data_IF_634023905564
#
_entry.id   IF_634023905564
#
_cell.length_a   1.000
_cell.length_b   1.000
_cell.length_c   1.000
_cell.angle_alpha   90.00
_cell.angle_beta   90.00
_cell.angle_gamma   90.00
#
_symmetry.space_group_name_H-M   'P 1'
#
loop_
_entity.id
_entity.type
_entity.pdbx_description
1 polymer ?
#
# COMPACT_ATOMS: atom_id res chain seq x y z
N UNK A 1 -2.07 20.06 18.16
CA UNK A 1 -2.19 18.99 18.54
C UNK A 1 -1.78 17.75 18.70
N UNK A 2 -0.37 18.03 17.95
CA UNK A 2 0.60 16.84 17.45
C UNK A 2 1.30 16.28 19.02
N UNK A 3 1.95 17.23 19.87
CA UNK A 3 2.36 17.34 21.01
C UNK A 3 1.83 16.73 21.69
N UNK A 4 0.69 16.69 22.22
CA UNK A 4 -0.34 16.37 23.40
C UNK A 4 -0.26 14.77 23.15
N UNK A 5 -0.38 14.12 22.51
CA UNK A 5 -0.60 12.56 21.41
C UNK A 5 0.66 11.84 21.95
N UNK A 6 1.49 12.17 21.98
CA UNK A 6 3.14 11.33 22.23
C UNK A 6 2.95 11.70 24.06
N UNK A 7 2.94 12.37 24.63
CA UNK A 7 2.40 12.45 26.04
C UNK A 7 1.60 11.03 26.89
N UNK A 8 0.40 10.75 25.97
CA UNK A 8 -0.18 9.53 26.64
C UNK A 8 0.22 8.03 26.64
N UNK A 9 0.00 7.51 27.38
CA UNK A 9 0.62 5.90 28.14
C UNK A 9 -0.17 5.67 26.97
N UNK A 10 -1.02 5.34 26.84
CA UNK A 10 -2.13 4.55 25.63
C UNK A 10 -1.57 4.65 24.50
N UNK A 11 -0.96 5.79 23.69
CA UNK A 11 -0.13 6.13 22.63
C UNK A 11 0.94 5.19 22.28
N UNK A 12 1.76 4.59 23.56
CA UNK A 12 2.78 4.29 23.56
C UNK A 12 2.06 2.46 23.59
N UNK A 13 1.48 1.92 23.62
CA UNK A 13 0.72 0.91 24.05
C UNK A 13 0.49 0.45 22.47
N UNK A 14 -0.17 0.90 21.75
CA UNK A 14 -0.35 1.21 20.48
C UNK A 14 0.59 0.37 19.79
N UNK A 15 1.86 1.73 19.98
CA UNK A 15 2.88 1.41 18.93
C UNK A 15 3.76 0.08 19.76
N UNK A 16 3.57 0.01 20.87
CA UNK A 16 4.59 -1.40 21.84
C UNK A 16 3.83 -3.14 20.75
N UNK A 17 2.21 -2.72 20.96
CA UNK A 17 1.70 -3.74 20.58
C UNK A 17 2.31 -4.19 19.07
N UNK A 18 2.32 -2.91 18.35
CA UNK A 18 2.11 -2.99 16.73
C UNK A 18 4.21 -3.71 16.92
N UNK A 19 4.93 -3.49 17.82
CA UNK A 19 6.10 -3.58 18.08
C UNK A 19 6.24 -5.07 18.23
N UNK A 20 5.52 -5.79 19.79
CA UNK A 20 5.61 -7.05 19.81
C UNK A 20 4.86 -8.04 18.34
N UNK A 21 3.58 -7.54 17.74
CA UNK A 21 3.23 -7.90 16.49
C UNK A 21 4.60 -8.57 15.58
N UNK A 22 5.62 -7.66 15.10
CA UNK A 22 6.26 -7.60 14.71
C UNK A 22 7.73 -8.25 14.89
N UNK A 23 7.80 -8.60 16.27
CA UNK A 23 8.88 -9.40 16.54
C UNK A 23 8.59 -10.67 16.87
N UNK A 24 6.91 -11.03 17.21
CA UNK A 24 6.46 -12.63 16.92
C UNK A 24 6.88 -12.71 15.91
N UNK A 25 6.16 -12.02 14.65
CA UNK A 25 5.90 -12.24 13.06
C UNK A 25 7.88 -12.69 12.82
N UNK A 26 8.64 -12.02 13.20
CA UNK A 26 9.93 -12.37 13.07
C UNK A 26 10.59 -13.72 13.50
N UNK A 27 9.96 -13.95 14.67
CA UNK A 27 10.60 -15.04 14.56
C UNK A 27 9.10 -16.48 14.34
N UNK A 28 7.92 -16.33 14.50
CA UNK A 28 7.11 -17.12 13.73
C UNK A 28 7.54 -17.46 12.08
N UNK A 29 7.81 -16.54 11.37
CA UNK A 29 8.00 -16.43 10.06
C UNK A 29 9.28 -17.98 9.31
N UNK A 30 10.80 -18.01 10.50
CA UNK A 30 11.59 -19.06 10.80
C UNK A 30 10.77 -20.29 10.35
N UNK A 31 9.63 -20.64 11.09
CA UNK A 31 8.61 -21.81 11.02
C UNK A 31 8.15 -22.45 9.75
N UNK A 32 8.68 -24.12 9.19
CA UNK A 32 8.79 -24.43 7.93
C UNK A 32 7.34 -23.92 7.36
N UNK A 33 6.07 -23.95 8.06
CA UNK A 33 5.32 -24.20 7.51
C UNK A 33 4.91 -22.14 7.34
N UNK A 34 5.18 -21.25 8.15
CA UNK A 34 5.23 -20.01 8.11
C UNK A 34 6.05 -19.04 7.29
N UNK A 35 7.56 -20.26 7.16
CA UNK A 35 8.85 -19.51 5.97
C UNK A 35 7.55 -18.89 4.48
N UNK A 36 6.33 -19.74 4.16
CA UNK A 36 5.72 -19.70 2.84
C UNK A 36 5.37 -18.00 2.87
N UNK A 37 4.98 -17.40 4.04
CA UNK A 37 4.58 -16.08 4.28
C UNK A 37 5.39 -15.13 4.28
N UNK A 38 6.18 -15.02 4.93
CA UNK A 38 7.47 -14.60 5.33
C UNK A 38 7.01 -13.81 6.59
N UNK A 39 7.87 -12.75 7.10
CA UNK A 39 7.89 -11.85 7.94
C UNK A 39 6.34 -10.40 7.96
N UNK A 40 6.38 -10.23 6.75
CA UNK A 40 5.06 -9.32 7.04
C UNK A 40 4.18 -9.65 6.30
N UNK A 41 3.88 -10.77 6.05
CA UNK A 41 2.72 -11.12 5.68
C UNK A 41 2.00 -12.08 7.13
N UNK A 42 3.03 -12.60 7.74
CA UNK A 42 2.55 -12.96 9.15
C UNK A 42 2.42 -12.36 10.43
N UNK A 43 2.81 -10.49 10.13
CA UNK A 43 2.30 -10.10 10.97
C UNK A 43 1.29 -9.42 10.67
N UNK A 44 0.61 -8.97 9.25
CA UNK A 44 -0.86 -9.18 9.00
C UNK A 44 -1.57 -10.12 9.64
N UNK A 45 -1.20 -11.39 9.87
CA UNK A 45 -2.55 -12.20 10.34
C UNK A 45 -2.33 -12.04 11.66
N UNK A 46 -0.97 -11.93 12.20
CA UNK A 46 -1.34 -11.92 13.86
C UNK A 46 -1.95 -10.86 13.96
N UNK A 47 -1.72 -9.81 13.51
CA UNK A 47 -2.72 -8.38 13.60
C UNK A 47 -4.31 -8.58 13.39
N UNK A 48 -4.96 -9.30 12.13
CA UNK A 48 -6.52 -9.95 11.89
C UNK A 48 -6.76 -11.02 13.39
N UNK A 49 -5.53 -11.39 13.47
CA UNK A 49 -5.96 -12.98 14.46
C UNK A 49 -6.32 -12.46 16.03
N UNK A 50 -5.71 -11.18 16.26
CA UNK A 50 -5.44 -10.53 17.78
C UNK A 50 -6.40 -9.68 17.71
N UNK A 51 -7.06 -9.09 16.31
CA UNK A 51 -8.06 -8.05 16.46
C UNK A 51 -9.64 -9.33 16.67
N UNK A 52 -9.28 -9.87 16.22
CA UNK A 52 -10.58 -11.25 16.01
C UNK A 52 -11.06 -11.56 17.22
N UNK A 53 -9.96 -12.02 18.05
CA UNK A 53 -9.96 -12.74 19.58
C UNK A 53 -9.69 -11.61 20.76
N UNK A 54 -8.98 -10.47 20.16
CA UNK A 54 -9.23 -9.99 21.81
C UNK A 54 -9.67 -8.28 21.55
N UNK A 55 -10.41 -7.92 22.49
CA UNK A 55 -11.03 -6.27 22.34
C UNK A 55 -9.91 -5.45 22.33
N UNK A 56 -9.07 -4.54 21.45
CA UNK A 56 -8.23 -3.89 21.43
C UNK A 56 -8.53 -2.31 21.91
N UNK A 57 -8.28 -1.71 22.90
CA UNK A 57 -8.87 -0.27 23.11
C UNK A 57 -8.50 0.54 22.35
N UNK A 58 -9.98 1.38 21.77
CA UNK A 58 -9.93 2.44 21.33
C UNK A 58 -8.80 3.53 21.24
N UNK A 59 -8.23 4.21 22.40
CA UNK A 59 -7.60 4.33 22.96
C UNK A 59 -5.89 4.07 22.29
N UNK A 60 -5.60 2.85 22.08
CA UNK A 60 -4.29 2.25 21.67
C UNK A 60 -4.34 2.77 20.01
N UNK A 61 -5.52 2.89 19.06
CA UNK A 61 -5.60 2.99 17.78
C UNK A 61 -4.68 4.46 17.36
N UNK A 62 -4.50 5.36 17.81
CA UNK A 62 -3.47 6.70 18.03
C UNK A 62 -2.32 5.75 17.94
N UNK A 63 -1.56 4.96 18.73
CA UNK A 63 -0.47 4.53 18.30
C UNK A 63 -0.23 3.75 17.43
N UNK A 64 -1.48 2.88 16.93
CA UNK A 64 -1.65 1.76 15.78
C UNK A 64 -1.34 2.87 14.41
N UNK A 65 -2.26 3.70 14.35
CA UNK A 65 -2.24 4.63 13.57
C UNK A 65 -0.68 5.31 13.11
N UNK A 66 0.03 5.74 14.07
CA UNK A 66 1.08 6.30 13.50
C UNK A 66 2.50 5.09 13.68
N UNK A 67 2.19 3.80 13.75
CA UNK A 67 2.39 2.80 13.12
C UNK A 67 2.63 2.85 11.49
N UNK A 68 1.17 2.68 11.10
CA UNK A 68 0.88 2.48 9.93
C UNK A 68 1.07 3.68 9.12
N UNK A 69 1.20 4.87 9.39
CA UNK A 69 1.57 6.17 8.59
C UNK A 69 3.20 6.65 8.45
N UNK A 70 3.34 6.56 9.79
CA UNK A 70 5.05 7.12 10.24
C UNK A 70 5.89 6.44 10.22
N UNK A 71 5.64 5.27 11.11
CA UNK A 71 6.85 4.22 11.20
C UNK A 71 7.10 3.70 9.91
N UNK A 72 5.94 3.08 9.32
CA UNK A 72 5.70 2.57 7.61
C UNK A 72 6.80 3.49 6.65
N UNK A 73 6.31 4.84 6.64
CA UNK A 73 6.72 6.17 5.50
C UNK A 73 8.50 5.93 6.14
N UNK A 74 8.42 5.79 7.16
CA UNK A 74 10.35 5.68 7.77
C UNK A 74 10.97 4.31 7.40
N UNK A 75 10.36 3.24 7.35
CA UNK A 75 10.89 2.16 6.97
C UNK A 75 10.74 1.73 4.97
N UNK A 76 10.09 2.65 4.68
CA UNK A 76 9.94 2.91 3.11
C UNK A 76 11.51 3.75 2.70
N UNK A 77 11.84 4.62 3.73
CA UNK A 77 12.67 5.43 3.35
C UNK A 77 14.08 4.91 3.22
N UNK A 78 14.22 4.35 4.32
CA UNK A 78 15.48 3.35 5.12
C UNK A 78 15.78 2.22 3.77
N UNK A 79 14.40 1.55 3.30
CA UNK A 79 14.39 0.40 2.12
C UNK A 79 15.04 0.96 0.82
N UNK A 80 15.15 2.23 0.68
CA UNK A 80 15.78 3.07 -0.33
C UNK A 80 17.55 3.21 -0.47
N UNK A 81 18.09 2.44 0.82
CA UNK A 81 19.25 1.99 1.00
C UNK A 81 19.91 0.69 0.30
N UNK A 82 18.75 -0.42 -0.14
CA UNK A 82 18.70 -1.13 -0.86
C UNK A 82 18.66 -1.01 -2.21
N UNK A 83 18.38 -0.06 -3.21
CA UNK A 83 18.17 -0.06 -4.49
C UNK A 83 19.57 0.92 -4.77
N UNK A 84 19.47 0.99 -5.92
CA UNK A 84 20.68 1.31 -6.52
C UNK A 84 20.01 2.46 -7.72
N UNK A 85 20.16 3.72 -7.93
CA UNK A 85 19.54 4.31 -8.77
C UNK A 85 19.63 4.12 -10.09
N UNK A 86 20.46 3.26 -10.69
CA UNK A 86 20.68 2.86 -11.95
C UNK A 86 19.60 1.83 -12.22
N UNK A 87 19.35 0.83 -10.98
CA UNK A 87 18.40 -0.28 -11.08
C UNK A 87 16.96 0.45 -11.80
N UNK A 88 16.64 2.04 -10.92
CA UNK A 88 15.66 2.43 -11.10
C UNK A 88 15.28 3.11 -12.67
N UNK A 89 16.66 3.49 -12.94
CA UNK A 89 16.78 3.76 -14.80
C UNK A 89 16.65 2.61 -15.47
N UNK A 90 17.22 1.58 -15.23
CA UNK A 90 17.14 0.20 -15.33
C UNK A 90 16.29 -0.39 -15.87
N UNK A 91 15.11 0.02 -14.71
CA UNK A 91 13.32 -0.83 -15.07
C UNK A 91 12.86 0.32 -16.08
N UNK A 92 13.49 1.49 -16.58
CA UNK A 92 12.90 1.90 -17.97
C UNK A 92 11.62 2.34 -18.05
N UNK A 93 11.02 3.23 -19.12
CA UNK A 93 9.92 3.41 -19.03
C UNK A 93 8.81 2.79 -19.85
N UNK A 94 9.19 1.17 -19.90
CA UNK A 94 7.89 -0.05 -19.70
C UNK A 94 7.20 -0.19 -18.79
N UNK A 95 8.14 0.16 -16.95
CA UNK A 95 7.28 -0.26 -16.09
C UNK A 95 6.45 1.17 -16.01
N UNK A 96 7.07 2.13 -16.20
CA UNK A 96 6.31 3.57 -15.91
C UNK A 96 5.11 3.61 -16.95
N UNK A 97 5.01 2.85 -18.10
CA UNK A 97 3.86 2.60 -19.24
C UNK A 97 2.91 1.80 -18.58
N UNK A 98 3.79 0.51 -18.17
CA UNK A 98 2.46 -0.58 -16.96
C UNK A 98 1.84 -0.16 -15.65
N UNK A 99 2.48 0.84 -14.81
CA UNK A 99 2.33 1.97 -13.57
C UNK A 99 1.27 2.48 -14.18
N UNK A 100 1.16 3.12 -15.10
CA UNK A 100 0.11 4.11 -15.60
C UNK A 100 -0.58 3.01 -16.11
N UNK A 101 -0.87 2.83 -16.74
CA UNK A 101 -2.04 1.82 -17.82
C UNK A 101 -2.46 1.05 -16.70
N UNK A 102 -2.07 0.35 -15.48
CA UNK A 102 -2.67 -0.35 -14.60
C UNK A 102 -3.57 0.59 -13.72
N UNK A 103 -3.15 1.63 -13.35
CA UNK A 103 -4.01 2.73 -12.61
C UNK A 103 -4.72 3.28 -13.28
N UNK A 104 -4.45 3.61 -14.66
CA UNK A 104 -5.91 4.38 -15.59
C UNK A 104 -7.08 3.52 -15.79
N UNK A 105 -6.65 2.04 -16.07
CA UNK A 105 -7.58 0.71 -15.64
C UNK A 105 -8.23 0.83 -14.43
N UNK A 106 -7.42 0.58 -13.56
CA UNK A 106 -7.71 0.03 -12.04
C UNK A 106 -8.44 1.18 -11.75
N UNK A 107 -8.54 2.46 -11.43
CA UNK A 107 -9.60 3.71 -11.44
C UNK A 107 -10.59 3.53 -12.44
N UNK A 108 -10.96 3.22 -13.51
CA UNK A 108 -11.67 3.04 -14.84
C UNK A 108 -12.62 1.76 -14.05
N UNK A 109 -12.23 0.85 -14.19
CA UNK A 109 -13.09 -0.28 -14.12
C UNK A 109 -13.73 -0.67 -12.70
N UNK A 110 -13.14 -0.17 -11.75
CA UNK A 110 -13.68 -0.13 -10.41
C UNK A 110 -15.05 0.97 -10.01
N UNK A 111 -14.57 2.45 -10.69
CA UNK A 111 -15.58 3.54 -11.18
C UNK A 111 -16.88 2.73 -11.88
N UNK A 112 -16.41 2.18 -12.68
CA UNK A 112 -17.64 1.73 -13.60
C UNK A 112 -18.35 0.28 -12.87
N UNK A 113 -17.38 -0.15 -12.15
CA UNK A 113 -18.36 -1.36 -11.18
C UNK A 113 -19.25 -0.49 -10.35
N UNK A 114 -18.43 -0.29 -9.55
CA UNK A 114 -19.09 0.80 -8.34
C UNK A 114 -20.66 1.46 -9.07
N UNK A 115 -20.62 2.44 -9.57
CA UNK A 115 -21.95 2.92 -10.75
C UNK A 115 -22.89 1.84 -11.10
N UNK A 116 -22.03 0.75 -11.20
CA UNK A 116 -23.04 -0.48 -11.84
C UNK A 116 -23.87 -0.78 -10.48
N UNK A 117 -22.74 -0.73 -9.58
CA UNK A 117 -23.60 -1.75 -8.46
C UNK A 117 -24.69 -0.63 -7.54
N UNK A 118 -24.87 0.46 -8.31
CA UNK A 118 -25.60 1.93 -7.31
C UNK A 118 -24.90 2.13 -6.01
N UNK A 119 -23.77 2.29 -6.24
CA UNK A 119 -22.73 2.73 -5.10
C UNK A 119 -23.18 4.24 -5.67
N UNK A 120 -22.71 5.53 -4.59
CA UNK A 120 -22.64 6.43 -4.66
C UNK A 120 -21.72 7.03 -5.32
N UNK A 121 -21.64 8.27 -5.34
CA UNK A 121 -20.79 9.02 -6.90
C UNK A 121 -19.62 9.21 -5.95
N UNK A 122 -19.57 10.08 -4.75
CA UNK A 122 -18.68 10.21 -4.12
C UNK A 122 -17.26 9.00 -3.45
N UNK A 123 -18.44 8.00 -3.05
CA UNK A 123 -17.53 6.46 -2.39
C UNK A 123 -17.07 5.93 -3.59
N UNK A 124 -18.03 5.73 -4.73
CA UNK A 124 -17.27 5.55 -5.44
C UNK A 124 -16.06 5.89 -6.44
N UNK A 125 -15.47 7.30 -6.22
CA UNK A 125 -14.42 8.12 -6.71
C UNK A 125 -13.20 7.06 -5.56
N UNK A 126 -13.79 7.35 -4.63
CA UNK A 126 -12.75 7.06 -3.71
C UNK A 126 -12.07 6.06 -3.46
N UNK A 127 -13.27 5.04 -3.56
CA UNK A 127 -12.94 3.09 -3.61
C UNK A 127 -12.04 2.60 -4.84
N UNK A 128 -12.60 3.61 -5.94
CA UNK A 128 -12.07 3.39 -7.37
C UNK A 128 -10.32 4.04 -7.70
N UNK A 129 -10.24 5.39 -6.77
CA UNK A 129 -9.01 5.92 -6.50
C UNK A 129 -7.83 4.67 -5.89
N UNK A 130 -8.77 4.62 -4.53
CA UNK A 130 -7.89 3.74 -3.38
C UNK A 130 -7.49 2.27 -4.01
N UNK A 131 -8.24 1.73 -4.90
CA UNK A 131 -7.90 0.40 -5.86
C UNK A 131 -6.75 1.07 -6.49
N UNK A 132 -6.82 1.76 -7.57
CA UNK A 132 -6.07 2.02 -8.67
C UNK A 132 -5.00 3.21 -8.46
N UNK A 133 -4.56 3.36 -7.31
CA UNK A 133 -3.24 4.19 -7.01
C UNK A 133 -2.65 3.72 -6.05
N UNK A 134 -2.92 3.71 -4.82
CA UNK A 134 -1.83 3.84 -3.39
C UNK A 134 -2.68 3.12 -2.32
N UNK A 135 -4.10 2.57 -2.49
CA UNK A 135 -4.67 2.06 -1.28
C UNK A 135 -5.28 3.68 -0.39
N UNK A 136 -5.59 3.10 1.01
CA UNK A 136 -5.68 4.35 1.83
C UNK A 136 -5.79 6.01 1.64
N UNK A 137 -3.61 5.56 1.45
CA UNK A 137 -3.60 7.15 1.24
C UNK A 137 -4.22 7.88 0.14
N UNK A 138 -4.76 7.23 -1.08
CA UNK A 138 -5.36 8.51 -2.07
C UNK A 138 -6.37 8.54 -1.71
N UNK A 139 -7.35 7.44 -0.51
CA UNK A 139 -8.45 7.78 -0.73
C UNK A 139 -8.87 9.30 0.48
N UNK A 140 -8.07 9.17 1.34
CA UNK A 140 -7.53 10.12 2.26
C UNK A 140 -7.53 11.48 1.39
N UNK A 141 -6.69 11.32 0.46
CA UNK A 141 -6.35 12.25 -0.74
C UNK A 141 -7.03 13.04 -1.57
N UNK A 142 -7.93 12.21 -1.71
CA UNK A 142 -9.37 12.57 -3.30
C UNK A 142 -10.49 13.04 -2.09
N UNK A 143 -10.75 12.32 -0.66
CA UNK A 143 -11.34 13.01 0.08
C UNK A 143 -12.02 14.18 0.36
N UNK A 144 -11.04 15.32 0.16
CA UNK A 144 -11.01 16.29 -0.03
C UNK A 144 -11.86 17.23 -1.11
N UNK A 145 -11.52 16.38 -2.01
CA UNK A 145 -11.62 17.35 -3.91
C UNK A 145 -12.63 16.82 -3.84
N UNK A 146 -13.09 15.47 -3.74
CA UNK A 146 -14.89 15.09 -3.83
C UNK A 146 -15.68 15.40 -2.92
N UNK A 147 -15.21 16.47 -1.57
CA UNK A 147 -16.13 16.41 -0.53
C UNK A 147 -16.96 15.42 -0.12
N UNK A 148 -16.11 14.44 0.21
CA UNK A 148 -16.49 13.38 0.74
C UNK A 148 -16.65 13.49 2.07
N UNK A 149 -17.49 13.17 3.29
CA UNK A 149 -17.71 12.82 4.57
C UNK A 149 -16.87 11.79 5.14
N UNK A 150 -16.89 11.71 6.83
CA UNK A 150 -16.28 10.93 7.34
C UNK A 150 -16.09 9.61 7.10
N UNK A 151 -17.53 9.49 7.27
CA UNK A 151 -18.14 8.10 7.23
C UNK A 151 -17.42 7.81 5.46
N UNK A 152 -17.94 8.22 4.38
CA UNK A 152 -17.45 7.48 3.04
C UNK A 152 -16.26 7.62 2.93
N UNK A 153 -15.45 8.22 3.44
CA UNK A 153 -13.68 8.07 3.56
C UNK A 153 -13.53 7.01 4.39
N UNK A 154 -14.28 6.77 5.69
CA UNK A 154 -13.37 5.91 6.78
C UNK A 154 -13.90 3.76 5.86
N UNK A 155 -14.86 4.00 5.16
CA UNK A 155 -15.76 3.10 4.44
C UNK A 155 -14.72 2.78 3.54
N UNK A 156 -14.32 3.90 2.44
CA UNK A 156 -13.46 3.15 1.45
C UNK A 156 -12.08 2.90 2.04
N UNK A 157 -11.44 3.49 2.74
CA UNK A 157 -10.72 3.32 3.08
C UNK A 157 -9.86 1.70 4.27
N UNK A 158 -11.38 1.33 5.14
CA UNK A 158 -11.36 0.35 5.26
C UNK A 158 -11.39 -0.82 4.19
N UNK A 159 -12.50 -0.98 3.25
CA UNK A 159 -12.50 -1.75 1.91
C UNK A 159 -11.13 -1.72 1.59
N UNK A 160 -10.50 -0.97 0.98
CA UNK A 160 -9.37 -1.36 0.49
C UNK A 160 -8.07 -1.83 1.32
N UNK A 161 -7.63 -1.50 3.02
CA UNK A 161 -7.27 -1.79 3.30
C UNK A 161 -7.51 -3.67 3.27
N UNK A 162 -8.61 -3.79 3.91
CA UNK A 162 -8.97 -5.30 3.73
C UNK A 162 -8.86 -6.17 2.51
N UNK A 163 -9.25 -5.45 0.96
CA UNK A 163 -8.78 -5.62 -0.22
C UNK A 163 -7.02 -5.74 -0.22
N UNK A 164 -6.23 -5.23 0.04
CA UNK A 164 -4.90 -5.02 0.24
C UNK A 164 -4.34 -6.30 0.75
N UNK A 165 -5.12 -6.75 2.35
CA UNK A 165 -4.65 -7.85 2.65
C UNK A 165 -5.26 -9.03 2.07
N UNK A 166 -6.15 -9.20 1.91
CA UNK A 166 -6.65 -10.41 0.99
C UNK A 166 -5.83 -10.71 -0.08
N UNK A 167 -5.59 -9.81 -0.91
CA UNK A 167 -4.34 -10.15 -1.89
C UNK A 167 -3.22 -9.86 -2.09
N UNK A 168 -2.82 -9.25 -0.99
CA UNK A 168 -1.56 -10.04 -0.24
C UNK A 168 -1.20 -11.33 -0.65
N UNK A 169 -2.40 -11.89 0.36
CA UNK A 169 -2.15 -13.46 0.73
C UNK A 169 -2.24 -14.38 -0.05
N UNK A 170 -3.49 -14.02 -1.16
CA UNK A 170 -3.56 -15.08 -2.51
C UNK A 170 -2.13 -14.60 -3.48
N UNK A 171 -1.65 -13.28 -3.48
CA UNK A 171 -0.44 -13.56 -4.33
C UNK A 171 0.98 -14.32 -3.70
N UNK A 172 0.94 -14.09 -2.62
CA UNK A 172 2.13 -15.26 -2.01
C UNK A 172 1.98 -16.83 -2.16
N UNK A 173 0.37 -17.03 -1.99
CA UNK A 173 0.33 -18.21 -2.74
C UNK A 173 0.09 -18.65 -3.86
N UNK A 174 0.05 -17.79 -4.75
CA UNK A 174 -0.03 -18.38 -6.56
C UNK A 174 1.10 -17.89 -6.62
N UNK A 175 2.31 -17.19 -6.14
CA UNK A 175 3.48 -16.49 -7.01
C UNK A 175 3.97 -18.07 -7.72
N UNK A 176 4.00 -19.29 -6.89
CA UNK A 176 4.97 -20.19 -7.39
C UNK A 176 4.58 -20.89 -8.39
N UNK A 177 3.28 -20.61 -8.94
CA UNK A 177 2.49 -20.87 -9.87
C UNK A 177 2.19 -20.31 -11.08
N UNK A 178 2.80 -18.94 -11.58
CA UNK A 178 2.94 -17.98 -12.16
C UNK A 178 4.09 -18.12 -13.07
N UNK A 179 3.39 -17.85 -14.69
CA UNK A 179 4.55 -17.98 -15.12
C UNK A 179 5.57 -16.89 -15.42
N UNK A 180 6.01 -16.39 -14.13
CA UNK A 180 6.77 -15.18 -13.86
C UNK A 180 8.11 -15.22 -13.42
N UNK A 181 8.86 -15.09 -13.48
CA UNK A 181 10.41 -14.78 -12.68
C UNK A 181 10.48 -13.56 -11.56
N UNK A 182 11.13 -13.27 -10.62
CA UNK A 182 11.20 -12.50 -9.52
C UNK A 182 10.56 -10.97 -9.65
N UNK A 183 11.52 -10.57 -11.55
CA UNK A 183 11.26 -8.99 -11.51
C UNK A 183 10.13 -8.93 -12.13
N UNK A 184 9.82 -9.70 -13.17
CA UNK A 184 8.14 -9.91 -13.59
C UNK A 184 7.30 -9.83 -12.66
N UNK A 185 7.03 -10.94 -11.44
CA UNK A 185 6.28 -10.71 -10.59
C UNK A 185 6.11 -9.32 -9.32
N UNK A 186 7.40 -9.13 -9.18
CA UNK A 186 7.40 -7.81 -8.60
C UNK A 186 7.13 -6.65 -9.33
N UNK A 187 6.88 -6.20 -11.06
CA UNK A 187 6.43 -5.68 -11.69
C UNK A 187 5.09 -5.72 -11.94
N UNK A 188 4.06 -6.47 -11.84
CA UNK A 188 2.75 -7.44 -11.30
C UNK A 188 2.47 -7.02 -10.07
N UNK A 189 3.05 -7.49 -8.80
CA UNK A 189 2.68 -6.68 -7.54
C UNK A 189 2.65 -5.19 -7.29
N UNK A 190 3.78 -5.22 -7.83
CA UNK A 190 3.72 -3.17 -7.45
C UNK A 190 2.51 -2.74 -8.39
N UNK A 191 2.01 -2.99 -9.74
CA UNK A 191 0.89 -2.55 -10.51
C UNK A 191 0.03 -2.80 -10.18
N UNK A 192 -0.46 -4.05 -9.73
CA UNK A 192 -2.10 -4.65 -8.53
C UNK A 192 -2.43 -4.24 -8.17
N UNK A 193 -1.19 -4.70 -6.69
CA UNK A 193 -1.68 -4.17 -5.30
C UNK A 193 -1.93 -2.99 -4.46
N UNK A 194 -2.64 -2.78 -3.77
CA UNK A 194 -3.43 -1.10 -2.92
C UNK A 194 -2.26 -0.51 -2.32
N UNK A 195 -1.62 -1.43 -1.11
CA UNK A 195 -0.63 -0.08 -0.97
C UNK A 195 0.98 -0.70 -0.78
N UNK A 196 1.77 0.34 -0.26
CA UNK A 196 3.00 -0.13 -1.01
C UNK A 196 3.50 -1.18 0.34
N UNK A 197 3.02 -1.42 1.45
CA UNK A 197 3.51 -2.42 2.39
C UNK A 197 2.99 -4.00 1.94
N UNK A 198 1.27 -3.57 1.65
CA UNK A 198 0.85 -4.88 0.92
C UNK A 198 1.74 -5.43 -0.76
N UNK A 199 2.33 -4.63 -1.07
CA UNK A 199 3.34 -4.98 -2.56
C UNK A 199 4.67 -5.11 -2.14
N UNK A 200 5.00 -4.97 -0.65
CA UNK A 200 6.27 -5.05 -0.37
C UNK A 200 6.53 -7.14 0.42
N UNK A 201 5.22 -7.06 0.46
CA UNK A 201 4.58 -8.23 1.78
C UNK A 201 4.36 -9.71 0.53
N UNK A 202 3.77 -8.95 -0.22
CA UNK A 202 3.31 -9.89 -1.24
C UNK A 202 4.56 -10.19 -2.02
N UNK A 203 5.66 -9.52 -2.39
CA UNK A 203 6.85 -9.36 -3.52
C UNK A 203 8.03 -10.47 -2.50
N UNK A 204 8.03 -10.25 -1.21
CA UNK A 204 9.32 -10.97 -0.48
C UNK A 204 9.51 -11.90 -0.47
N UNK A 205 8.12 -13.39 -0.95
CA UNK A 205 8.86 -14.57 -1.59
C UNK A 205 9.54 -14.74 -2.63
N UNK A 206 9.29 -14.10 -3.46
CA UNK A 206 10.07 -13.72 -5.03
C UNK A 206 11.30 -13.22 -4.65
N UNK A 207 11.91 -12.91 -3.57
CA UNK A 207 13.53 -12.58 -3.72
C UNK A 207 13.77 -10.58 -3.24
N UNK A 208 14.93 -10.87 -3.28
CA UNK A 208 15.40 -8.90 -3.12
C UNK A 208 14.58 -8.51 -4.30
N UNK A 209 15.03 -9.16 -5.91
CA UNK A 209 14.97 -8.45 -6.92
C UNK A 209 13.56 -8.19 -7.72
N UNK A 210 12.37 -9.24 -6.96
CA UNK A 210 10.81 -8.73 -6.80
C UNK A 210 10.29 -7.24 -6.04
N UNK A 211 10.80 -7.78 -4.53
CA UNK A 211 10.47 -6.44 -3.67
C UNK A 211 11.20 -4.97 -4.78
N UNK A 212 12.31 -5.37 -4.67
CA UNK A 212 12.89 -3.62 -5.55
C UNK A 212 12.53 -3.51 -6.62
N UNK A 213 11.62 -4.59 -7.71
CA UNK A 213 10.96 -4.22 -8.91
C UNK A 213 9.46 -3.58 -8.24
N UNK A 214 8.77 -4.43 -7.31
CA UNK A 214 7.40 -3.56 -6.78
C UNK A 214 7.88 -2.92 -6.37
N UNK A 215 8.45 -1.77 -5.74
CA UNK A 215 8.39 -0.83 -4.51
C UNK A 215 8.81 0.13 -5.94
N UNK A 216 9.85 -0.03 -6.40
CA UNK A 216 9.96 1.29 -8.02
C UNK A 216 8.26 1.40 -8.61
N UNK A 217 7.43 0.42 -9.25
CA UNK A 217 6.53 0.46 -9.85
C UNK A 217 5.25 0.89 -8.80
N UNK A 218 5.72 0.48 -7.82
CA UNK A 218 4.22 0.97 -7.07
C UNK A 218 4.56 2.75 -6.05
N UNK A 219 5.93 3.23 -5.94
CA UNK A 219 6.38 4.08 -6.19
C UNK A 219 5.76 5.16 -7.14
N UNK A 220 6.30 4.48 -8.68
CA UNK A 220 5.75 5.35 -9.34
C UNK A 220 4.09 5.66 -10.09
N UNK A 221 3.35 4.81 -9.10
CA UNK A 221 2.05 4.44 -9.11
C UNK A 221 1.20 5.53 -7.73
N UNK A 222 2.14 5.88 -6.61
CA UNK A 222 1.82 6.95 -5.39
C UNK A 222 2.58 8.06 -6.14
N UNK A 223 3.74 8.36 -7.21
CA UNK A 223 3.97 9.68 -7.88
C UNK A 223 2.69 10.48 -8.73
N UNK A 224 2.14 9.52 -9.12
CA UNK A 224 1.32 9.83 -10.13
C UNK A 224 -0.34 10.15 -9.57
N UNK A 225 -0.27 9.92 -8.29
CA UNK A 225 -1.61 10.72 -7.30
C UNK A 225 -1.53 11.55 -7.34
N UNK A 226 -0.65 12.64 -7.75
CA UNK A 226 -0.64 14.07 -7.87
C UNK A 226 -0.98 14.63 -8.77
N UNK A 227 -0.75 14.14 -10.32
CA UNK A 227 -1.82 14.57 -11.18
C UNK A 227 -3.40 14.09 -11.31
N UNK A 228 -3.31 12.63 -10.55
CA UNK A 228 -4.69 12.27 -10.60
C UNK A 228 -5.65 13.02 -9.78
N UNK A 229 -5.28 13.35 -8.64
CA UNK A 229 -5.35 14.38 -7.71
C UNK A 229 -5.90 15.81 -8.98
N UNK A 230 -5.47 16.30 -9.52
CA UNK A 230 -5.57 17.75 -10.27
C UNK A 230 -6.74 17.39 -11.85
N UNK A 231 -6.62 15.91 -12.07
CA UNK A 231 -7.52 15.64 -12.63
C UNK A 231 -8.86 15.73 -12.01
N UNK A 232 -9.09 14.81 -10.77
CA UNK A 232 -10.80 14.51 -10.11
C UNK A 232 -11.06 15.75 -9.56
N UNK A 233 -10.00 16.97 -8.92
CA UNK A 233 -10.60 18.35 -8.68
C UNK A 233 -11.03 19.49 -9.83
N UNK A 234 -10.55 18.82 -10.84
CA UNK A 234 -11.21 19.80 -12.07
C UNK A 234 -12.30 19.04 -12.62
N UNK A 235 -12.62 17.53 -12.39
CA UNK A 235 -13.62 17.15 -13.00
C UNK A 235 -15.09 17.63 -11.90
N UNK A 236 -14.87 17.46 -10.88
CA UNK A 236 -15.83 17.45 -9.31
C UNK A 236 -16.03 19.16 -9.55
N UNK A 237 -15.27 20.15 -9.54
CA UNK A 237 -15.26 20.99 -9.38
C UNK A 237 -15.99 22.45 -11.00
N UNK A 238 -16.05 21.23 -12.21
CA UNK A 238 -16.14 21.73 -13.30
C UNK A 238 -17.89 22.30 -13.52
N UNK A 239 -17.56 23.96 -13.32
CA UNK A 239 -18.64 24.58 -13.18
C UNK A 239 -18.87 25.65 -11.88
N UNK A 240 -17.62 24.92 -10.93
CA UNK A 240 -17.80 26.14 -9.68
C UNK A 240 -16.53 27.42 -9.94
N UNK A 241 -16.61 28.32 -9.48
CA UNK A 241 -16.04 29.30 -9.30
C UNK A 241 -14.55 28.99 -8.06
N UNK A 242 -14.51 28.12 -7.50
CA UNK A 242 -13.49 27.24 -6.44
C UNK A 242 -12.02 27.42 -7.92
N UNK A 243 -11.48 28.77 -7.61
CA UNK A 243 -9.52 28.62 -7.16
C UNK A 243 -9.30 26.90 -7.29
N UNK A 244 -8.52 26.25 -7.80
CA UNK A 244 -8.17 24.68 -6.87
C UNK A 244 -6.43 25.53 -6.34
N UNK A 245 -6.15 25.25 -5.50
CA UNK A 245 -5.01 25.73 -4.39
C UNK A 245 -3.71 24.29 -5.24
N UNK A 246 -2.69 24.72 -5.16
CA UNK A 246 -1.69 23.85 -5.70
C UNK A 246 -1.20 23.61 -3.97
N UNK A 247 -1.39 23.96 -2.87
CA UNK A 247 -1.09 23.74 -1.68
C UNK A 247 -1.57 22.41 -0.86
N UNK A 248 -3.20 22.51 -1.34
CA UNK A 248 -3.94 21.17 -1.56
C UNK A 248 -3.56 20.09 -1.92
N UNK A 249 -2.35 19.93 -3.20
CA UNK A 249 -1.92 19.14 -3.41
C UNK A 249 -1.06 17.97 -2.57
N UNK A 250 -1.80 16.41 -2.48
CA UNK A 250 -0.73 15.76 -1.69
C UNK A 250 0.24 14.99 -2.03
N UNK A 251 1.43 16.38 -1.78
CA UNK A 251 3.02 15.38 -2.12
C UNK A 251 3.34 14.23 -1.15
N UNK A 252 3.72 13.28 -1.64
CA UNK A 252 3.89 11.92 -0.67
C UNK A 252 6.09 12.22 -0.70
N UNK A 253 5.82 13.16 0.38
CA UNK A 253 7.45 13.11 0.61
C UNK A 253 8.82 12.44 1.01
N UNK A 254 8.13 11.18 2.01
CA UNK A 254 8.80 9.91 1.87
C UNK A 254 9.64 9.52 0.46
N UNK A 255 8.70 9.58 -0.59
CA UNK A 255 9.53 9.13 -1.75
C UNK A 255 10.75 9.99 -2.45
N UNK A 256 11.03 11.55 -1.46
CA UNK A 256 12.11 12.11 -2.11
C UNK A 256 12.79 11.45 -0.88
N UNK A 257 12.82 11.19 0.40
CA UNK A 257 13.53 10.46 1.36
C UNK A 257 14.03 9.15 0.89
N UNK A 258 13.25 8.11 0.04
CA UNK A 258 13.44 6.94 -0.70
C UNK A 258 14.79 7.36 -1.65
N UNK A 259 14.55 8.43 -2.61
CA UNK A 259 15.42 8.84 -3.60
C UNK A 259 16.42 9.00 -3.21
N UNK A 260 16.70 10.07 -2.00
CA UNK A 260 17.76 10.40 -1.54
C UNK A 260 18.74 9.14 -0.82
N UNK A 261 17.91 8.03 -0.29
CA UNK A 261 18.69 7.18 0.55
C UNK A 261 19.02 6.12 -0.57
N UNK A 262 18.72 6.00 -1.63
CA UNK A 262 19.11 5.23 -2.96
C UNK A 262 20.08 5.80 -3.79
N UNK A 263 20.10 7.48 -3.65
CA UNK A 263 20.95 8.03 -4.38
C UNK A 263 22.68 7.66 -3.35
N UNK A 264 21.97 7.85 -2.16
CA UNK A 264 23.27 7.37 -0.82
C UNK A 264 24.07 6.18 -0.99
N UNK A 265 23.20 5.67 -1.28
CA UNK A 265 23.95 4.05 -1.60
C UNK A 265 24.38 3.61 -2.82
N UNK A 266 23.52 4.47 -3.82
CA UNK A 266 24.22 4.21 -5.36
C UNK A 266 25.72 4.89 -5.54
N UNK A 267 26.29 6.05 -4.40
CA UNK A 267 27.36 6.46 -4.02
C UNK A 267 28.65 5.57 -3.55
N UNK A 268 28.40 4.37 -2.91
CA UNK A 268 28.68 3.08 -2.59
C UNK A 268 29.69 4.08 -0.94
N UNK A 269 29.28 5.01 -0.52
CA UNK A 269 29.61 5.37 0.40
C UNK A 269 29.49 4.93 2.08
N UNK A 270 28.44 4.21 1.97
CA UNK A 270 27.99 3.31 3.15
C UNK A 270 28.49 2.20 3.00
N UNK A 271 29.07 1.61 4.14
CA UNK A 271 29.47 -0.37 3.81
C UNK A 271 28.62 -1.14 4.09
N UNK A 272 28.68 -2.15 3.30
CA UNK A 272 27.64 -3.13 2.86
C UNK A 272 27.11 -3.73 4.42
N UNK A 273 27.85 -3.68 5.58
CA UNK A 273 27.30 -4.11 6.86
C UNK A 273 26.06 -2.95 7.46
N UNK A 274 26.56 -1.61 7.52
CA UNK A 274 25.67 -0.56 7.54
C UNK A 274 24.30 -0.85 6.71
N UNK A 275 24.67 -0.61 6.05
CA UNK A 275 23.36 -1.04 4.57
C UNK A 275 22.18 -1.90 5.10
N UNK A 276 22.99 -3.43 5.27
CA UNK A 276 22.08 -4.43 5.70
C UNK A 276 21.44 -4.61 7.03
N UNK A 277 22.36 -3.48 7.87
CA UNK A 277 21.39 -3.38 9.26
C UNK A 277 20.44 -2.40 8.80
N UNK A 278 21.05 -1.16 8.19
CA UNK A 278 19.54 -0.60 7.67
C UNK A 278 18.40 -1.08 7.21
N UNK A 279 18.46 -2.12 6.19
CA UNK A 279 17.55 -2.61 5.33
C UNK A 279 16.76 -4.03 6.53
N UNK A 280 17.36 -4.26 7.59
CA UNK A 280 16.80 -5.35 8.46
C UNK A 280 15.67 -3.96 9.04
N UNK A 281 16.35 -3.29 9.51
CA UNK A 281 15.43 -2.00 10.24
C UNK A 281 14.30 -1.62 9.40
N UNK A 282 14.35 -1.40 8.38
CA UNK A 282 13.36 -1.24 7.40
C UNK A 282 11.97 -2.41 7.36
N UNK A 283 12.37 -3.46 6.87
CA UNK A 283 11.49 -4.73 7.47
C UNK A 283 10.96 -4.14 8.59
N UNK A 284 11.70 -4.10 9.81
CA UNK A 284 11.24 -5.00 11.35
C UNK A 284 10.07 -3.51 11.08
N UNK A 285 10.43 -2.06 10.98
CA UNK A 285 9.28 -0.95 10.99
C UNK A 285 8.36 -0.78 9.96
N UNK A 286 8.53 -2.08 8.61
CA UNK A 286 7.26 -2.31 7.41
C UNK A 286 6.69 -3.16 8.38
N UNK A 287 7.21 -4.47 9.05
CA UNK A 287 6.19 -5.75 10.04
C UNK A 287 5.79 -4.85 11.00
N UNK A 288 6.01 -3.82 12.02
CA UNK A 288 5.20 -2.79 12.38
C UNK A 288 3.79 -2.49 11.94
N UNK A 289 4.17 -1.62 11.03
CA UNK A 289 2.90 -1.22 10.03
C UNK A 289 1.95 -2.31 9.44
N UNK A 290 2.46 -3.43 8.82
CA UNK A 290 1.66 -4.62 8.94
C UNK A 290 0.88 -5.15 9.62
N UNK A 291 1.43 -5.18 11.21
CA UNK A 291 0.82 -6.01 12.21
C UNK A 291 -0.49 -4.83 12.68
N UNK A 292 -0.02 -3.47 13.11
CA UNK A 292 -1.11 -2.38 12.70
C UNK A 292 -2.33 -2.35 11.88
N UNK A 293 -2.03 -2.63 10.29
CA UNK A 293 -2.70 -3.07 9.48
C UNK A 293 -3.75 -4.48 9.42
N UNK A 294 -3.54 -5.28 10.15
CA UNK A 294 -4.37 -6.14 10.16
C UNK A 294 -4.55 -6.02 11.59
N UNK A 295 -4.19 -5.03 12.58
CA UNK A 295 -5.53 -4.71 13.94
C UNK A 295 -6.56 -3.54 13.03
N UNK A 296 -6.31 -3.00 12.25
CA UNK A 296 -6.99 -2.41 11.48
C UNK A 296 -8.94 -3.24 10.54
N UNK A 297 -8.14 -4.01 10.82
CA UNK A 297 -9.50 -4.99 9.78
C UNK A 297 -10.57 -5.46 10.99
N UNK A 298 -11.29 -4.87 10.58
CA UNK A 298 -12.60 -4.80 11.55
C UNK A 298 -13.47 -5.04 10.82
N UNK A 299 -14.02 -6.55 10.53
CA UNK A 299 -15.48 -7.22 9.94
C UNK A 299 -16.50 -6.25 10.07
N UNK A 300 -16.82 -6.40 11.60
CA UNK A 300 -18.87 -5.99 12.24
C UNK A 300 -18.71 -4.40 11.37
N UNK A 301 -17.55 -3.53 10.66
CA UNK A 301 -17.61 -1.98 10.42
C UNK A 301 -18.21 -2.35 9.35
N UNK A 302 -18.11 -3.55 8.38
CA UNK A 302 -18.55 -3.37 6.96
C UNK A 302 -19.91 -3.08 6.71
N UNK A 303 -21.59 -3.06 8.02
CA UNK A 303 -22.57 -2.65 7.78
C UNK A 303 -23.31 -2.20 6.47
N UNK A 304 -24.48 -2.16 6.63
CA UNK A 304 -25.00 -1.56 5.27
C UNK A 304 -24.78 -0.54 4.07
N UNK A 305 -23.46 0.12 4.52
CA UNK A 305 -22.71 0.54 2.84
C UNK A 305 -21.91 0.05 2.24
N UNK A 306 -20.98 -0.78 3.30
CA UNK A 306 -19.86 -1.45 2.70
C UNK A 306 -20.18 -2.68 1.69
N UNK A 307 -20.97 -3.32 1.74
CA UNK A 307 -21.37 -4.50 0.63
C UNK A 307 -21.28 -4.51 -1.03
N UNK A 308 -21.73 -3.51 -1.20
CA UNK A 308 -21.87 -2.70 -3.22
C UNK A 308 -20.24 -2.36 -3.04
N UNK A 309 -19.31 -1.47 -2.69
CA UNK A 309 -18.49 -0.92 -3.04
C UNK A 309 -17.68 -1.59 -2.51
N UNK A 310 -17.62 -2.75 -1.77
CA UNK A 310 -16.21 -4.02 -1.76
C UNK A 310 -16.84 -4.88 -2.73
N UNK A 311 -17.44 -5.17 -2.77
CA UNK A 311 -18.12 -5.86 -4.48
C UNK A 311 -17.22 -5.47 -5.20
N UNK A 312 -17.94 -4.44 -5.74
CA UNK A 312 -16.78 -3.30 -6.90
C UNK A 312 -15.68 -3.67 -7.17
N UNK A 313 -14.97 -3.45 -5.83
CA UNK A 313 -13.57 -3.10 -5.45
C UNK A 313 -12.93 -4.55 -5.98
N UNK A 314 -13.70 -5.59 -5.26
CA UNK A 314 -13.27 -6.88 -5.35
C UNK A 314 -12.94 -7.40 -6.81
N UNK A 315 -14.15 -7.54 -7.32
CA UNK A 315 -14.23 -7.88 -9.32
C UNK A 315 -13.12 -6.84 -9.73
N UNK A 316 -13.24 -5.49 -9.23
CA UNK A 316 -12.28 -4.63 -10.12
C UNK A 316 -10.83 -4.86 -9.96
N UNK A 317 -10.39 -5.56 -8.41
CA UNK A 317 -8.67 -5.43 -8.34
C UNK A 317 -8.68 -7.19 -9.18
N UNK A 318 -9.78 -8.29 -9.13
CA UNK A 318 -9.64 -9.43 -9.94
C UNK A 318 -9.35 -9.07 -11.39
N UNK A 319 -10.23 -8.48 -12.02
CA UNK A 319 -9.77 -7.62 -13.37
C UNK A 319 -8.06 -6.79 -13.74
N UNK A 320 -7.91 -6.31 -12.56
CA UNK A 320 -6.71 -5.39 -12.51
C UNK A 320 -5.62 -6.14 -12.42
N UNK A 321 -5.49 -7.57 -11.71
CA UNK A 321 -4.82 -8.15 -11.56
C UNK A 321 -4.73 -8.94 -13.13
N UNK A 322 -5.95 -9.65 -13.65
CA UNK A 322 -5.37 -10.17 -14.91
C UNK A 322 -4.61 -8.88 -15.79
N UNK A 323 -5.15 -7.85 -16.04
CA UNK A 323 -4.44 -6.99 -17.01
C UNK A 323 -3.63 -6.76 -16.30
N UNK A 324 -2.60 -6.64 -15.13
CA UNK A 324 -1.76 -6.46 -14.68
C UNK A 324 -0.52 -7.46 -15.42
N UNK A 325 -1.25 -8.99 -15.34
CA UNK A 325 -0.62 -10.02 -15.58
C UNK A 325 -0.48 -9.82 -16.97
N UNK A 326 -1.23 -10.06 -17.84
CA UNK A 326 -1.35 -9.26 -19.65
C UNK A 326 -0.45 -8.51 -19.79
N UNK A 327 0.03 -7.57 -19.18
CA UNK A 327 0.70 -6.48 -19.70
C UNK A 327 2.25 -6.74 -19.62
N UNK A 328 2.84 -7.38 -18.12
CA UNK A 328 3.78 -7.84 -17.63
C UNK A 328 4.42 -9.14 -19.09
N UNK A 329 3.30 -9.79 -19.30
CA UNK A 329 3.78 -10.72 -20.59
C UNK A 329 3.57 -9.87 -21.68
N UNK A 330 2.47 -9.40 -22.14
CA UNK A 330 3.14 -8.43 -23.47
C UNK A 330 3.95 -7.57 -23.85
N UNK A 331 4.74 -7.05 -22.79
CA UNK A 331 5.59 -6.57 -22.62
C UNK A 331 7.01 -7.33 -22.49
N UNK A 332 6.79 -8.25 -22.42
CA UNK A 332 8.45 -9.23 -22.18
C UNK A 332 8.98 -9.21 -21.07
N UNK A 333 8.16 -8.71 -20.21
CA UNK A 333 8.51 -8.55 -18.73
C UNK A 333 8.69 -9.57 -17.80
N UNK A 334 8.29 -10.58 -18.29
CA UNK A 334 7.79 -11.76 -17.56
C UNK A 334 9.16 -12.19 -16.34
N UNK A 335 10.56 -12.34 -17.18
CA UNK A 335 12.14 -12.55 -16.58
C UNK A 335 12.35 -13.72 -17.53
#
# INVERSE_FOLDING_TARGET
>A
MSQILFKTKTFWYGIALTFCIATLSYFLAKLPFLMIFGQLVTAILIGIIIRALFPVPDKWFTGIQFSNKVILRAGIILLGFRLNLVDIYHAGWRVFLIAALCLSFGITIVYFLAKLFGVDKKLAILVACGTGICGAAAVVAISPQVKADNNQTAVAATIIALLGTIFTVIYTLIYPILPLGPDGYGIFAGATLHEIAHVIAAADPGGSSAVDMAVIVKLTRVALLVPVCFVVAKMVNAGTKNRFSWAELPVPWFIFGFLATSAINSFGIIPTSVTNFLVICAYFLIAMSMGGLGLNVHLPSFGKMGGKPFAAALIGSVFLSAFGLALVLLFHLAG
#
